data_IF_358569892039
#
_entry.id   IF_358569892039
#
_cell.length_a   1.000
_cell.length_b   1.000
_cell.length_c   1.000
_cell.angle_alpha   90.00
_cell.angle_beta   90.00
_cell.angle_gamma   90.00
#
_symmetry.space_group_name_H-M   'P 1'
#
loop_
_entity.id
_entity.type
_entity.pdbx_description
1 polymer ?
#
# COMPACT_ATOMS: atom_id res chain seq x y z
N UNK A 1 13.16 -9.83 14.19
CA UNK A 1 13.64 -9.49 13.22
C UNK A 1 12.05 -9.43 12.15
N UNK A 2 11.63 -10.71 11.93
CA UNK A 2 10.57 -11.14 11.35
C UNK A 2 9.38 -10.65 11.92
N UNK A 3 9.20 -10.25 12.80
CA UNK A 3 8.46 -9.21 13.77
C UNK A 3 7.63 -7.82 12.72
N UNK A 4 8.91 -7.25 12.83
CA UNK A 4 8.92 -5.14 12.49
C UNK A 4 8.25 -5.76 10.68
N UNK A 5 8.60 -6.51 10.10
CA UNK A 5 8.49 -6.85 8.83
C UNK A 5 7.23 -7.19 8.59
N UNK A 6 6.31 -7.95 9.80
CA UNK A 6 5.15 -8.43 9.14
C UNK A 6 4.07 -7.31 9.87
N UNK A 7 4.92 -6.48 10.86
CA UNK A 7 4.11 -4.86 11.03
C UNK A 7 4.10 -4.17 10.06
N UNK A 8 4.59 -4.26 9.63
CA UNK A 8 5.25 -2.91 7.97
C UNK A 8 4.18 -3.52 6.95
N UNK A 9 3.65 -4.71 6.62
CA UNK A 9 2.97 -5.45 5.68
C UNK A 9 1.60 -4.97 6.01
N UNK A 10 1.09 -5.44 7.49
CA UNK A 10 -0.24 -5.19 7.59
C UNK A 10 -0.58 -3.79 7.89
N UNK A 11 0.74 -2.96 8.57
CA UNK A 11 0.17 -1.20 8.12
C UNK A 11 -0.17 -0.81 6.89
N UNK A 12 0.38 -1.76 5.32
CA UNK A 12 0.41 -1.07 4.42
C UNK A 12 -0.93 -1.53 3.70
N UNK A 13 -1.50 -2.90 4.21
CA UNK A 13 -2.80 -4.08 3.82
C UNK A 13 -3.67 -3.27 4.71
N UNK A 14 -3.83 -2.70 5.94
CA UNK A 14 -4.98 -2.23 6.25
C UNK A 14 -5.31 -0.60 5.94
N UNK A 15 -3.79 0.42 6.04
CA UNK A 15 -3.89 1.54 5.15
C UNK A 15 -4.52 1.47 4.03
N UNK A 16 -4.02 0.50 3.29
CA UNK A 16 -4.42 0.61 1.47
C UNK A 16 -5.67 0.43 1.35
N UNK A 17 -6.51 -0.81 2.34
CA UNK A 17 -7.84 -1.14 2.78
C UNK A 17 -8.89 0.33 3.46
N UNK A 18 -8.21 1.12 4.86
CA UNK A 18 -9.18 2.03 4.61
C UNK A 18 -9.17 3.17 3.59
N UNK A 19 -8.06 3.77 2.83
CA UNK A 19 -7.67 4.09 1.67
C UNK A 19 -8.97 3.91 0.61
N UNK A 20 -8.96 2.51 0.31
CA UNK A 20 -10.10 2.10 -1.12
C UNK A 20 -11.90 2.32 -0.55
N UNK A 21 -11.89 1.80 0.68
CA UNK A 21 -12.66 2.28 1.04
C UNK A 21 -13.59 3.42 1.71
N UNK A 22 -12.65 4.33 1.94
CA UNK A 22 -12.48 5.85 2.65
C UNK A 22 -13.12 6.75 1.39
N UNK A 23 -12.39 6.41 0.58
CA UNK A 23 -11.79 7.74 -0.84
C UNK A 23 -12.54 7.59 -1.99
N UNK A 24 -12.96 6.55 -2.25
CA UNK A 24 -13.91 5.72 -3.09
C UNK A 24 -14.81 6.66 -4.10
N UNK A 25 -15.46 7.93 -3.10
CA UNK A 25 -16.15 8.15 -3.50
C UNK A 25 -16.23 9.70 -3.58
N UNK A 26 -14.99 10.15 -2.81
CA UNK A 26 -14.74 11.39 -2.80
C UNK A 26 -13.67 12.13 -3.84
N UNK A 27 -13.02 11.09 -4.69
CA UNK A 27 -11.47 11.96 -5.21
C UNK A 27 -11.53 11.24 -6.63
N UNK A 28 -12.51 11.09 -7.26
CA UNK A 28 -12.98 10.28 -8.54
C UNK A 28 -11.36 9.09 -9.09
N UNK A 29 -11.77 8.61 -9.96
CA UNK A 29 -11.26 7.63 -10.58
C UNK A 29 -9.86 7.76 -10.84
N UNK A 30 -9.20 8.76 -11.33
CA UNK A 30 -7.98 9.00 -11.46
C UNK A 30 -7.10 9.16 -10.19
N UNK A 31 -7.76 10.01 -9.18
CA UNK A 31 -6.89 9.83 -8.18
C UNK A 31 -6.63 8.21 -7.86
N UNK A 32 -7.60 7.52 -7.58
CA UNK A 32 -7.44 6.60 -7.02
C UNK A 32 -7.15 5.25 -7.62
N UNK A 33 -6.60 5.33 -9.16
CA UNK A 33 -5.48 4.68 -9.92
C UNK A 33 -4.48 5.03 -9.67
N UNK A 34 -3.81 6.77 -9.75
CA UNK A 34 -2.44 7.05 -9.21
C UNK A 34 -1.87 6.76 -7.43
N UNK A 35 -3.24 6.60 -6.36
CA UNK A 35 -2.80 5.85 -5.23
C UNK A 35 -2.62 4.31 -5.28
N UNK A 36 -3.58 3.43 -5.93
CA UNK A 36 -3.30 2.26 -6.07
C UNK A 36 -2.12 1.94 -6.26
N UNK A 37 -1.36 2.80 -7.57
CA UNK A 37 -0.22 2.57 -8.17
C UNK A 37 0.94 2.82 -7.19
N UNK A 38 0.60 4.07 -6.30
CA UNK A 38 1.60 4.31 -5.54
C UNK A 38 1.67 3.00 -4.20
N UNK A 39 0.64 3.01 -3.80
CA UNK A 39 0.32 1.75 -3.02
C UNK A 39 1.35 0.56 -3.74
N UNK A 40 1.15 -0.03 -5.09
CA UNK A 40 1.63 -1.12 -5.83
C UNK A 40 3.31 -1.21 -5.39
N UNK A 41 3.68 0.17 -5.79
CA UNK A 41 5.08 0.68 -6.03
C UNK A 41 5.67 0.25 -4.03
N UNK A 42 5.11 0.56 -3.73
CA UNK A 42 5.16 0.31 -2.19
C UNK A 42 5.93 -1.19 -1.49
N UNK A 43 4.39 -1.89 -1.99
CA UNK A 43 4.75 -3.32 -1.77
C UNK A 43 5.57 -3.91 -2.32
N UNK A 44 6.04 -3.31 -4.28
CA UNK A 44 6.98 -3.86 -4.52
C UNK A 44 8.19 -3.85 -4.29
N UNK A 45 8.84 -2.21 -3.43
CA UNK A 45 9.84 -1.52 -3.41
C UNK A 45 10.13 -2.74 -1.94
N UNK A 46 9.34 -2.66 -0.56
CA UNK A 46 9.35 -3.59 0.62
C UNK A 46 9.69 -4.85 0.15
N UNK A 47 8.96 -5.88 -0.97
CA UNK A 47 9.07 -7.34 -1.42
C UNK A 47 10.28 -7.75 -2.36
N UNK A 48 10.98 -6.71 -2.98
CA UNK A 48 11.86 -6.49 -3.95
C UNK A 48 12.95 -5.57 -2.83
N UNK A 49 13.26 -5.76 -1.71
CA UNK A 49 13.88 -5.02 -1.09
C UNK A 49 15.68 -6.21 -1.48
N UNK A 50 16.13 -6.16 -1.84
CA UNK A 50 16.89 -7.21 -2.47
C UNK A 50 18.36 -6.90 -1.35
N UNK A 51 18.43 -7.64 -0.67
CA UNK A 51 19.54 -8.15 -0.14
C UNK A 51 20.05 -8.32 -1.42
N UNK A 52 21.31 -6.97 -2.08
CA UNK A 52 22.97 -7.68 -2.11
C UNK A 52 23.42 -7.79 -1.50
#
# INVERSE_FOLDING_TARGET
MKDLIWLIVVILVVGWLIGFIGFGAAVGNLIHILLVLAVIMILYKLLTGRKI
#
